data_IF_924027941638
#
_entry.id   IF_924027941638
#
_cell.length_a   1.000
_cell.length_b   1.000
_cell.length_c   1.000
_cell.angle_alpha   90.00
_cell.angle_beta   90.00
_cell.angle_gamma   90.00
#
_symmetry.space_group_name_H-M   'P 1'
#
loop_
_entity.id
_entity.type
_entity.pdbx_description
1 polymer ?
#
# COMPACT_ATOMS: atom_id res chain seq x y z
N UNK A 1 -5.92 -9.79 36.76
CA UNK A 1 -5.09 -8.64 36.13
C UNK A 1 -4.70 -9.19 34.26
N UNK A 2 -5.25 -8.56 33.38
CA UNK A 2 -5.20 -8.98 31.82
C UNK A 2 -3.74 -8.12 31.40
N UNK A 3 -3.14 -8.36 31.48
CA UNK A 3 -1.60 -7.69 31.00
C UNK A 3 -2.10 -7.72 29.30
N UNK A 4 -2.27 -6.19 28.92
CA UNK A 4 -2.39 -5.29 27.76
C UNK A 4 -0.34 -5.51 27.27
N UNK A 5 -0.25 -6.64 26.57
CA UNK A 5 1.30 -6.46 25.76
C UNK A 5 1.19 -5.35 25.47
N UNK A 6 2.06 -4.47 25.55
CA UNK A 6 2.70 -3.26 24.90
C UNK A 6 3.51 -4.06 23.78
N UNK A 7 2.97 -3.48 22.82
CA UNK A 7 3.54 -3.93 21.73
C UNK A 7 5.45 -3.36 21.79
N UNK A 8 5.61 -3.61 22.10
CA UNK A 8 7.16 -2.68 22.35
C UNK A 8 7.61 -2.90 21.05
N UNK A 9 6.77 -2.11 19.46
CA UNK A 9 7.76 -1.36 19.19
C UNK A 9 9.32 -1.93 19.08
N UNK A 10 10.23 -2.79 18.64
CA UNK A 10 11.26 -2.85 18.01
C UNK A 10 10.57 -3.45 16.51
N UNK A 11 10.59 -1.98 15.60
CA UNK A 11 10.32 -2.34 14.12
C UNK A 11 11.07 -3.51 13.16
N UNK A 12 10.23 -4.79 13.33
CA UNK A 12 10.77 -5.94 12.37
C UNK A 12 11.87 -5.14 11.95
N UNK A 13 13.39 -5.61 12.25
CA UNK A 13 14.53 -5.09 11.10
C UNK A 13 14.47 -5.71 9.85
N UNK A 14 13.88 -6.54 9.54
CA UNK A 14 13.74 -7.62 8.40
C UNK A 14 12.90 -6.78 7.49
N UNK A 15 11.17 -6.21 8.02
CA UNK A 15 10.29 -5.58 8.19
C UNK A 15 10.89 -4.08 7.60
N UNK A 16 11.58 -3.27 7.89
CA UNK A 16 12.48 -1.95 8.07
C UNK A 16 13.50 -1.87 6.73
N UNK A 17 14.06 -3.32 6.71
CA UNK A 17 15.00 -3.49 5.28
C UNK A 17 14.18 -3.75 3.90
N UNK A 18 12.90 -4.41 3.94
CA UNK A 18 11.90 -4.34 2.98
C UNK A 18 11.41 -3.25 2.61
N UNK A 19 10.83 -2.42 3.46
CA UNK A 19 10.22 -0.92 3.26
C UNK A 19 11.26 -0.37 2.68
N UNK A 20 12.76 0.16 3.13
CA UNK A 20 13.93 0.89 2.55
C UNK A 20 14.05 0.68 1.04
N UNK A 21 14.39 -1.03 1.02
CA UNK A 21 14.62 -1.71 -0.08
C UNK A 21 13.05 -0.88 -1.45
N UNK A 22 11.64 -0.84 -1.01
CA UNK A 22 10.61 -0.33 -1.94
C UNK A 22 10.41 1.03 -2.14
N UNK A 23 11.24 1.88 -0.90
CA UNK A 23 10.97 3.42 -1.04
C UNK A 23 11.49 3.95 -2.30
N UNK A 24 12.83 3.45 -2.86
CA UNK A 24 13.05 4.15 -4.28
C UNK A 24 11.96 3.85 -5.10
N UNK A 25 11.20 2.38 -5.01
CA UNK A 25 10.30 2.47 -6.64
C UNK A 25 9.06 3.14 -6.17
N UNK A 26 8.39 3.42 -4.98
CA UNK A 26 7.27 4.12 -4.85
C UNK A 26 7.04 5.19 -4.91
N UNK A 27 8.71 6.21 -4.50
CA UNK A 27 8.92 7.53 -5.13
C UNK A 27 9.40 7.83 -6.44
N UNK A 28 9.67 6.67 -7.35
CA UNK A 28 9.44 6.70 -8.87
C UNK A 28 8.31 6.74 -9.49
N UNK A 29 7.14 5.97 -9.14
CA UNK A 29 5.69 5.60 -9.59
C UNK A 29 5.19 6.84 -8.95
N UNK A 30 5.51 7.42 -7.50
CA UNK A 30 4.66 8.96 -7.19
C UNK A 30 4.87 9.51 -8.15
N UNK A 31 5.96 9.57 -8.37
CA UNK A 31 6.44 11.08 -9.39
C UNK A 31 5.89 10.91 -10.65
N UNK A 32 5.83 9.54 -11.24
CA UNK A 32 5.35 9.33 -12.51
C UNK A 32 3.85 9.74 -12.81
N UNK A 33 2.94 9.15 -11.42
CA UNK A 33 1.34 9.67 -11.23
C UNK A 33 1.42 11.06 -11.28
N UNK A 34 2.15 11.67 -10.45
CA UNK A 34 2.38 12.98 -9.73
C UNK A 34 2.38 13.94 -11.71
N UNK A 35 3.49 13.86 -12.42
CA UNK A 35 3.34 14.35 -13.65
C UNK A 35 2.51 14.32 -14.47
N UNK A 36 2.35 12.77 -14.78
CA UNK A 36 1.00 12.35 -15.75
C UNK A 36 -0.61 13.24 -15.08
N UNK A 37 -0.52 13.52 -13.78
CA UNK A 37 -1.42 14.27 -13.29
C UNK A 37 -1.08 15.49 -13.85
N UNK A 38 -0.09 15.95 -14.00
CA UNK A 38 0.64 17.53 -13.81
C UNK A 38 -0.22 18.19 -15.37
N UNK A 39 0.53 17.25 -16.34
CA UNK A 39 -0.06 16.91 -18.00
C UNK A 39 -1.30 17.02 -18.10
N UNK A 40 -1.99 15.95 -17.46
CA UNK A 40 -3.64 16.43 -17.91
C UNK A 40 -4.58 17.78 -16.97
N UNK A 41 -4.08 18.16 -16.13
CA UNK A 41 -4.17 19.72 -15.34
C UNK A 41 -4.25 20.71 -16.35
N UNK A 42 -2.78 20.22 -16.72
CA UNK A 42 -2.40 21.47 -18.54
C UNK A 42 -3.14 21.56 -19.40
N UNK A 43 -4.28 20.44 -19.83
CA UNK A 43 -4.83 20.28 -20.86
C UNK A 43 -4.18 19.17 -21.30
N UNK A 44 -2.67 18.44 -21.87
CA UNK A 44 -2.83 17.70 -22.55
C UNK A 44 -3.21 16.42 -22.52
N UNK A 45 -3.54 16.31 -24.04
CA UNK A 45 -3.84 14.91 -24.35
C UNK A 45 -3.03 13.76 -24.01
N UNK A 46 -3.40 13.12 -23.54
CA UNK A 46 -3.13 12.19 -22.58
C UNK A 46 -4.04 10.39 -23.64
N UNK A 47 -3.39 9.08 -22.98
CA UNK A 47 -4.50 8.44 -23.44
C UNK A 47 -5.08 7.72 -21.99
N UNK A 48 -6.35 7.62 -22.21
CA UNK A 48 -7.16 7.35 -21.25
C UNK A 48 -6.72 6.21 -20.52
N UNK A 49 -5.72 5.44 -20.58
CA UNK A 49 -5.16 4.56 -19.51
C UNK A 49 -3.98 4.93 -18.89
N UNK A 50 -3.45 5.84 -19.36
CA UNK A 50 -2.32 6.39 -18.55
C UNK A 50 -2.43 6.70 -17.12
N UNK A 51 -3.28 7.36 -16.89
CA UNK A 51 -3.62 7.69 -15.49
C UNK A 51 -3.96 6.59 -14.57
N UNK A 52 -4.71 5.76 -15.05
CA UNK A 52 -5.19 4.53 -14.57
C UNK A 52 -4.43 3.36 -14.40
N UNK A 53 -3.31 3.12 -15.17
CA UNK A 53 -1.73 2.64 -15.22
C UNK A 53 -0.81 2.97 -13.94
N UNK A 54 -0.85 4.27 -14.04
CA UNK A 54 0.33 4.62 -13.20
C UNK A 54 -0.24 4.36 -11.64
N UNK A 55 -1.30 5.12 -11.46
CA UNK A 55 -2.47 4.77 -10.38
C UNK A 55 -1.90 3.57 -10.17
N UNK A 56 -2.47 2.10 -10.43
CA UNK A 56 -2.14 1.14 -10.74
C UNK A 56 -0.52 0.66 -9.91
N UNK A 57 -0.03 1.09 -10.93
CA UNK A 57 1.61 1.06 -10.36
C UNK A 57 1.77 1.33 -9.06
N UNK A 58 1.73 2.62 -8.28
CA UNK A 58 1.68 3.27 -7.36
C UNK A 58 1.30 2.26 -6.28
N UNK A 59 -0.63 1.60 -6.53
CA UNK A 59 -0.81 1.05 -5.63
C UNK A 59 -0.31 -0.66 -5.17
N UNK A 60 0.01 -1.22 -6.17
CA UNK A 60 1.23 -2.50 -6.27
C UNK A 60 1.94 -2.38 -5.07
N UNK A 61 2.57 -1.50 -5.34
CA UNK A 61 4.39 -1.00 -4.63
C UNK A 61 3.15 -1.02 -3.01
N UNK A 62 2.38 0.09 -2.88
CA UNK A 62 1.72 0.39 -1.37
C UNK A 62 1.21 -1.10 -0.87
N UNK A 63 0.66 -1.83 -1.46
CA UNK A 63 0.35 -3.04 -1.13
C UNK A 63 1.51 -4.13 -0.83
N UNK A 64 2.19 -4.05 -1.68
CA UNK A 64 3.58 -4.73 -0.64
C UNK A 64 4.06 -4.41 0.57
N UNK A 65 4.08 -3.14 0.78
CA UNK A 65 4.23 -2.03 1.73
C UNK A 65 3.67 -2.49 2.86
N UNK A 66 2.13 -2.79 2.59
CA UNK A 66 0.97 -3.16 3.52
C UNK A 66 1.10 -4.78 4.12
N UNK A 67 1.85 -4.73 5.27
CA UNK A 67 1.52 -6.14 5.68
C UNK A 67 0.56 -6.56 6.26
N UNK A 68 -0.04 -7.30 5.43
CA UNK A 68 -1.68 -8.25 5.81
C UNK A 68 -1.76 -8.88 7.20
N UNK A 69 -2.53 -8.06 8.35
CA UNK A 69 -2.54 -8.82 9.36
C UNK A 69 -3.06 -9.97 9.18
N UNK A 70 -2.37 -10.71 9.31
CA UNK A 70 -3.03 -12.34 9.27
C UNK A 70 -4.03 -12.68 10.09
N UNK A 71 -4.63 -11.76 11.39
CA UNK A 71 -5.40 -12.00 12.91
C UNK A 71 -6.79 -11.31 11.62
N UNK A 72 -6.84 -10.66 10.86
CA UNK A 72 -8.00 -10.29 10.26
C UNK A 72 -9.07 -11.32 9.64
N UNK A 73 -8.48 -12.88 9.65
CA UNK A 73 -9.47 -13.75 8.85
C UNK A 73 -10.00 -14.68 9.49
N UNK A 74 -10.18 -14.25 11.10
CA UNK A 74 -10.59 -15.56 12.19
C UNK A 74 -11.91 -14.57 12.52
N UNK A 75 -12.33 -14.21 12.17
CA UNK A 75 -13.71 -13.01 12.46
C UNK A 75 -14.99 -13.26 11.79
N UNK A 76 -15.02 -14.14 10.70
CA UNK A 76 -16.61 -14.57 10.63
C UNK A 76 -16.91 -15.61 11.25
N UNK A 77 -18.15 -15.19 12.35
CA UNK A 77 -18.85 -15.84 12.96
C UNK A 77 -19.44 -16.82 12.04
N UNK A 78 -19.80 -18.05 12.87
CA UNK A 78 -20.35 -19.16 12.04
C UNK A 78 -21.86 -18.61 11.89
N UNK A 79 -22.12 -18.50 10.60
CA UNK A 79 -23.45 -18.44 10.04
C UNK A 79 -24.58 -19.31 10.70
N UNK A 80 -24.41 -19.72 11.88
CA UNK A 80 -25.45 -20.71 12.31
C UNK A 80 -26.96 -20.63 11.57
N UNK A 81 -27.35 -21.64 10.48
CA UNK A 81 -28.19 -21.58 9.92
C UNK A 81 -29.66 -22.30 10.66
N UNK A 82 -30.54 -21.26 11.11
CA UNK A 82 -31.70 -22.78 12.12
C UNK A 82 -33.08 -22.32 11.61
#
# INVERSE_FOLDING_TARGET
MMTIAMHDAAADPAAVARFAALLPMMDERYRRLKDTLRQAAAGETLPDWQIALHRADLLAVLDTMTPSDPEDDDRSPPVETA
#
